data_IF_110280379151
#
_entry.id   IF_110280379151
#
_cell.length_a   1.000
_cell.length_b   1.000
_cell.length_c   1.000
_cell.angle_alpha   90.00
_cell.angle_beta   90.00
_cell.angle_gamma   90.00
#
_symmetry.space_group_name_H-M   'P 1'
#
loop_
_entity.id
_entity.type
_entity.pdbx_description
1 polymer ?
#
# COMPACT_ATOMS: atom_id res chain seq x y z
N UNK A 1 35.13 2.74 16.13
CA UNK A 1 34.61 3.59 15.27
C UNK A 1 33.52 3.00 14.75
N UNK A 2 32.41 4.75 15.74
CA UNK A 2 30.96 4.07 15.40
C UNK A 2 30.82 4.50 14.18
N UNK A 3 30.04 3.56 12.93
CA UNK A 3 29.71 3.97 11.58
C UNK A 3 28.90 4.91 12.02
N UNK A 4 29.34 5.98 11.32
CA UNK A 4 27.99 7.73 11.30
C UNK A 4 26.28 6.45 10.45
N UNK A 5 25.35 6.53 10.87
CA UNK A 5 24.20 5.97 10.08
C UNK A 5 24.53 6.85 9.15
N UNK A 6 24.31 6.22 7.95
CA UNK A 6 23.90 6.43 6.78
C UNK A 6 22.45 7.30 6.40
N UNK A 7 22.61 8.55 6.46
CA UNK A 7 20.30 8.98 6.85
C UNK A 7 20.35 8.65 5.47
N UNK A 8 19.18 7.49 6.14
CA UNK A 8 18.00 6.90 5.24
C UNK A 8 17.27 7.36 4.05
N UNK A 9 17.70 7.72 2.63
CA UNK A 9 17.26 8.07 1.87
C UNK A 9 15.67 8.04 1.71
N UNK A 10 14.79 7.91 2.08
CA UNK A 10 13.28 7.52 2.24
C UNK A 10 12.69 8.30 2.92
N UNK A 11 11.44 9.09 1.66
CA UNK A 11 10.67 9.84 2.43
C UNK A 11 8.98 9.22 2.35
N UNK A 12 8.08 9.90 3.16
CA UNK A 12 7.00 8.95 2.86
C UNK A 12 6.28 10.33 2.55
N UNK A 13 6.11 10.38 1.15
CA UNK A 13 4.82 11.18 1.12
C UNK A 13 3.22 11.23 2.00
N UNK A 14 2.73 12.32 2.29
CA UNK A 14 1.67 12.83 3.04
C UNK A 14 0.99 13.83 3.29
N UNK A 15 -0.49 13.66 3.36
CA UNK A 15 -1.21 14.80 2.84
C UNK A 15 -1.10 15.20 1.66
N UNK A 16 -2.44 16.22 1.04
CA UNK A 16 -2.52 16.08 -0.23
C UNK A 16 -2.86 15.39 -1.22
N UNK A 17 -3.14 15.93 -2.31
CA UNK A 17 -3.79 15.48 -3.89
C UNK A 17 -2.85 15.87 -4.87
N UNK A 18 -1.75 16.16 -4.79
CA UNK A 18 -0.50 16.15 -5.63
C UNK A 18 0.84 16.18 -5.05
N UNK A 19 1.19 15.63 -6.18
CA UNK A 19 3.11 15.72 -5.98
C UNK A 19 3.49 15.77 -7.43
N UNK A 20 4.86 17.16 -6.80
CA UNK A 20 5.81 17.23 -7.88
C UNK A 20 6.93 16.22 -8.03
N UNK A 21 7.18 15.88 -8.93
CA UNK A 21 8.00 15.14 -9.60
C UNK A 21 9.51 15.40 -9.82
N UNK A 22 9.15 16.89 -10.28
CA UNK A 22 10.31 17.40 -10.66
C UNK A 22 10.44 19.05 -10.49
N UNK A 23 11.39 20.27 -10.53
CA UNK A 23 11.29 21.24 -10.69
C UNK A 23 10.07 21.88 -11.15
N UNK A 24 10.06 21.24 -12.25
CA UNK A 24 9.13 22.25 -13.26
C UNK A 24 7.38 21.80 -13.00
N UNK A 25 7.26 21.15 -11.71
CA UNK A 25 5.97 20.59 -11.51
C UNK A 25 4.98 21.72 -10.73
N UNK A 26 3.69 22.11 -11.16
CA UNK A 26 2.64 23.01 -10.56
C UNK A 26 1.87 22.44 -9.80
N UNK A 27 2.14 21.77 -8.80
CA UNK A 27 1.32 21.61 -8.23
C UNK A 27 0.67 22.50 -7.36
N UNK A 28 -0.83 22.83 -6.84
CA UNK A 28 -1.34 23.72 -5.89
C UNK A 28 -1.03 23.63 -4.19
N UNK A 29 -0.52 24.61 -3.81
CA UNK A 29 -0.06 24.84 -2.43
C UNK A 29 -0.76 24.29 -1.66
N UNK A 30 -1.98 24.06 -1.38
CA UNK A 30 -3.09 23.42 -1.05
C UNK A 30 -3.28 22.14 -0.87
N UNK A 31 -2.92 21.55 -2.27
CA UNK A 31 -2.76 20.06 -2.72
C UNK A 31 -1.82 19.44 -2.90
N UNK A 32 -0.79 20.14 -2.32
CA UNK A 32 1.03 20.05 -2.52
C UNK A 32 1.27 18.74 -1.35
N UNK A 33 1.58 17.33 -1.79
CA UNK A 33 2.04 16.72 -0.68
C UNK A 33 3.21 17.09 0.27
N UNK A 34 2.76 16.50 1.62
CA UNK A 34 4.01 16.87 2.47
C UNK A 34 4.98 15.44 2.52
N UNK A 35 6.42 16.07 3.00
CA UNK A 35 7.34 14.65 3.02
C UNK A 35 7.50 14.84 4.28
N UNK A 36 7.76 13.43 4.79
CA UNK A 36 8.66 13.65 6.63
C UNK A 36 9.71 11.69 5.92
N UNK A 37 10.77 12.23 6.87
CA UNK A 37 12.16 11.10 6.64
C UNK A 37 11.17 9.77 7.60
N UNK A 38 11.65 9.03 6.90
CA UNK A 38 11.78 7.44 7.34
C UNK A 38 13.14 7.54 7.74
N UNK A 39 12.78 7.10 9.60
CA UNK A 39 13.70 6.77 10.79
C UNK A 39 14.24 5.13 10.61
N UNK A 40 12.83 4.28 10.89
CA UNK A 40 13.61 2.67 10.63
C UNK A 40 12.00 2.16 9.54
N UNK A 41 12.82 1.88 8.80
CA UNK A 41 12.07 0.61 8.16
C UNK A 41 12.04 -1.76 8.82
N UNK A 42 10.86 -1.82 9.08
CA UNK A 42 10.93 -3.02 9.94
C UNK A 42 9.94 -3.96 8.71
N UNK A 43 10.95 -5.03 8.24
CA UNK A 43 9.87 -5.82 7.54
C UNK A 43 9.63 -7.62 8.18
N UNK A 44 9.11 -8.85 7.67
CA UNK A 44 8.96 -10.02 8.21
C UNK A 44 10.51 -10.57 7.69
N UNK A 45 10.96 -11.63 8.36
CA UNK A 45 12.40 -12.19 7.92
C UNK A 45 11.58 -12.94 7.11
N UNK A 46 10.59 -13.59 6.52
CA UNK A 46 10.01 -14.45 6.04
C UNK A 46 9.75 -14.07 4.97
N UNK A 47 9.61 -12.95 4.35
CA UNK A 47 9.64 -12.33 3.14
C UNK A 47 11.02 -12.87 2.28
N UNK A 48 11.88 -12.63 2.61
CA UNK A 48 13.35 -13.26 2.02
C UNK A 48 12.78 -14.90 2.16
N UNK A 49 12.66 -15.38 2.78
CA UNK A 49 12.55 -16.90 3.09
C UNK A 49 11.45 -17.34 2.46
N UNK A 50 10.66 -16.73 1.80
CA UNK A 50 9.64 -17.74 0.70
C UNK A 50 9.72 -17.06 -0.56
N UNK A 51 11.51 -16.85 -0.63
CA UNK A 51 11.81 -15.74 -1.87
C UNK A 51 10.59 -15.14 -2.52
N UNK A 52 9.95 -13.72 -1.34
CA UNK A 52 9.24 -12.20 -1.78
C UNK A 52 8.13 -13.42 -1.91
N UNK A 53 7.38 -14.28 -1.37
CA UNK A 53 6.16 -14.82 -1.96
C UNK A 53 5.32 -14.43 -0.87
N UNK A 54 5.89 -14.47 0.29
CA UNK A 54 4.86 -14.41 1.66
C UNK A 54 5.55 -12.88 2.39
N UNK A 55 4.31 -12.65 3.54
CA UNK A 55 5.58 -10.99 4.44
C UNK A 55 5.83 -9.74 3.69
N UNK A 56 5.18 -9.69 2.42
CA UNK A 56 5.29 -8.14 1.61
C UNK A 56 4.65 -7.27 2.28
N UNK A 57 4.94 -7.19 3.17
CA UNK A 57 4.14 -6.03 4.40
C UNK A 57 5.79 -5.42 5.10
N UNK A 58 5.60 -4.07 5.47
CA UNK A 58 6.70 -3.43 5.99
C UNK A 58 6.25 -1.89 7.23
N UNK A 59 6.67 -2.09 8.18
CA UNK A 59 6.55 -0.62 8.93
C UNK A 59 7.64 0.40 8.94
N UNK A 60 6.91 1.29 9.25
CA UNK A 60 8.09 2.43 8.38
C UNK A 60 7.89 3.58 9.84
N UNK A 61 8.59 3.66 10.16
CA UNK A 61 8.84 4.78 11.64
C UNK A 61 9.22 5.83 10.92
N UNK A 62 8.82 7.53 11.54
CA UNK A 62 9.13 8.25 10.63
C UNK A 62 9.99 9.31 11.72
N UNK A 63 10.94 10.13 11.09
CA UNK A 63 11.49 11.36 12.03
C UNK A 63 10.78 12.19 12.51
N UNK A 64 9.95 12.11 12.78
CA UNK A 64 8.65 13.42 13.55
C UNK A 64 7.35 12.76 13.70
N UNK A 65 6.74 14.00 13.60
CA UNK A 65 5.36 13.89 13.83
C UNK A 65 4.65 14.22 12.49
N UNK A 66 3.34 13.73 12.07
CA UNK A 66 2.62 14.23 10.78
C UNK A 66 1.91 15.42 11.50
N UNK A 67 2.45 16.75 10.92
CA UNK A 67 1.29 17.71 11.19
C UNK A 67 -0.33 18.06 10.32
N UNK A 68 -1.12 18.79 10.53
CA UNK A 68 -2.03 19.36 10.66
C UNK A 68 -2.31 17.95 9.50
N UNK A 69 -2.77 16.30 9.91
CA UNK A 69 -3.44 15.38 9.92
C UNK A 69 -4.76 15.13 11.06
N UNK A 70 -6.08 15.66 10.51
CA UNK A 70 -7.54 15.18 10.93
C UNK A 70 -6.99 14.41 11.37
N UNK A 71 -7.76 14.47 13.39
CA UNK A 71 -7.61 13.28 13.84
C UNK A 71 -8.86 11.88 13.22
N UNK A 72 -9.90 12.53 12.48
CA UNK A 72 -10.64 11.85 11.81
C UNK A 72 -10.37 11.06 10.56
N UNK A 73 -10.13 12.07 9.48
CA UNK A 73 -9.66 11.36 8.52
C UNK A 73 -8.24 11.42 7.74
N UNK A 74 -7.05 11.09 9.13
CA UNK A 74 -5.83 11.41 9.16
C UNK A 74 -5.37 9.79 8.88
N UNK A 75 -5.88 8.87 9.72
CA UNK A 75 -5.71 7.98 9.67
C UNK A 75 -6.69 6.66 9.07
N UNK A 76 -6.29 5.56 8.75
CA UNK A 76 -7.41 4.19 8.49
C UNK A 76 -6.92 3.44 9.84
N UNK A 77 -8.05 2.46 10.17
CA UNK A 77 -8.31 1.41 10.69
C UNK A 77 -7.28 0.43 10.52
N UNK A 78 -7.17 -0.58 11.21
CA UNK A 78 -6.71 -1.99 11.55
C UNK A 78 -7.74 -3.03 11.26
N UNK A 79 -7.98 -3.80 10.64
CA UNK A 79 -9.20 -4.94 10.54
C UNK A 79 -8.78 -5.94 11.61
N UNK A 80 -9.98 -6.42 11.90
CA UNK A 80 -9.87 -7.60 13.18
C UNK A 80 -9.58 -9.01 11.59
N UNK A 81 -9.04 -9.80 12.97
CA UNK A 81 -8.55 -10.96 12.02
C UNK A 81 -9.68 -11.61 11.29
N UNK A 82 -11.02 -11.36 11.98
CA UNK A 82 -12.63 -12.23 12.00
C UNK A 82 -12.99 -11.32 10.93
N UNK A 83 -12.54 -9.88 10.39
CA UNK A 83 -13.32 -9.20 9.42
C UNK A 83 -13.66 -9.51 8.16
N UNK A 84 -14.70 -9.11 7.53
CA UNK A 84 -15.29 -10.04 6.28
C UNK A 84 -14.72 -9.21 5.18
N UNK A 85 -14.00 -9.82 4.33
CA UNK A 85 -13.36 -9.11 2.60
C UNK A 85 -14.95 -8.45 2.07
N UNK A 86 -15.07 -7.68 1.86
CA UNK A 86 -16.21 -7.16 1.06
C UNK A 86 -16.02 -7.04 -0.80
N UNK A 87 -17.17 -7.05 -1.43
CA UNK A 87 -16.60 -7.39 -2.81
C UNK A 87 -15.84 -6.39 -3.45
N UNK A 88 -15.98 -5.19 -3.10
CA UNK A 88 -15.50 -3.90 -4.24
C UNK A 88 -14.60 -3.52 -2.71
N UNK A 89 -12.83 -2.91 -3.40
CA UNK A 89 -12.21 -2.14 -2.62
C UNK A 89 -11.69 -1.20 -3.26
N UNK A 90 -10.73 -0.65 -2.20
CA UNK A 90 -10.33 1.20 -2.91
C UNK A 90 -9.09 0.77 -2.86
N UNK A 91 -8.17 1.47 -3.76
CA UNK A 91 -6.40 2.11 -3.27
C UNK A 91 -6.92 3.10 -3.94
N UNK A 92 -5.25 4.37 -3.12
CA UNK A 92 -5.22 5.39 -4.02
C UNK A 92 -3.94 5.61 -3.81
N UNK A 93 -3.14 6.19 -4.98
CA UNK A 93 -1.52 6.61 -5.39
C UNK A 93 -1.63 7.41 -6.26
N UNK A 94 -0.34 7.65 -6.57
CA UNK A 94 0.41 8.51 -7.85
C UNK A 94 0.87 7.80 -9.03
N UNK A 95 0.44 6.42 -9.11
CA UNK A 95 0.53 5.80 -9.84
C UNK A 95 1.47 6.24 -11.20
N UNK A 96 2.17 5.44 -12.24
CA UNK A 96 1.92 6.29 -13.49
C UNK A 96 1.29 5.69 -14.26
N UNK A 97 0.96 7.08 -15.33
CA UNK A 97 0.25 7.35 -16.04
C UNK A 97 0.50 7.57 -17.57
N UNK A 98 0.20 5.96 -18.17
CA UNK A 98 1.08 5.92 -19.51
C UNK A 98 0.29 6.52 -20.45
N UNK A 99 -0.82 7.71 -20.38
CA UNK A 99 -0.81 8.88 -21.31
C UNK A 99 -0.33 9.65 -21.06
N UNK A 100 0.51 10.20 -19.94
CA UNK A 100 1.23 11.68 -19.52
C UNK A 100 2.49 10.74 -18.78
N UNK A 101 3.71 10.01 -19.94
CA UNK A 101 4.66 9.66 -19.45
C UNK A 101 5.76 10.55 -19.08
N UNK A 102 5.59 11.57 -19.28
CA UNK A 102 6.68 12.75 -19.19
C UNK A 102 5.80 14.00 -18.24
N UNK A 103 5.11 13.87 -17.35
CA UNK A 103 4.39 14.60 -16.42
C UNK A 103 5.34 15.13 -15.43
N UNK A 104 5.42 16.58 -14.92
CA UNK A 104 6.03 16.87 -13.94
C UNK A 104 5.25 16.86 -12.42
N UNK A 105 4.07 16.83 -12.51
CA UNK A 105 3.28 16.54 -11.21
C UNK A 105 2.28 15.31 -11.78
N UNK A 106 2.10 14.94 -10.75
CA UNK A 106 0.68 14.11 -10.54
C UNK A 106 -0.29 13.96 -9.54
N UNK A 107 -1.46 13.83 -10.06
CA UNK A 107 -2.86 13.90 -8.90
C UNK A 107 -2.67 11.84 -8.67
N UNK A 108 -3.45 12.51 -7.15
CA UNK A 108 -3.94 11.34 -6.32
C UNK A 108 -5.02 10.45 -7.10
N UNK A 109 -4.95 9.32 -7.32
CA UNK A 109 -5.88 8.71 -8.57
C UNK A 109 -6.72 7.76 -7.03
N UNK A 110 -7.95 7.55 -7.65
CA UNK A 110 -8.46 6.06 -6.85
C UNK A 110 -8.58 5.03 -7.76
N UNK A 111 -7.86 3.94 -7.10
CA UNK A 111 -8.60 2.54 -8.14
C UNK A 111 -9.32 1.70 -7.33
N UNK A 112 -10.23 1.22 -8.03
CA UNK A 112 -11.54 0.56 -7.50
C UNK A 112 -11.09 -0.59 -7.81
N UNK A 113 -11.59 -2.13 -6.95
CA UNK A 113 -10.89 -3.41 -7.10
C UNK A 113 -12.05 -4.01 -6.93
N UNK A 114 -12.32 -5.65 -7.47
CA UNK A 114 -13.54 -6.26 -7.21
C UNK A 114 -12.54 -7.90 -7.02
N UNK A 115 -12.84 -7.82 -5.28
CA UNK A 115 -12.35 -9.31 -4.75
C UNK A 115 -12.80 -10.39 -5.81
N UNK A 116 -11.76 -11.55 -5.94
CA UNK A 116 -11.65 -12.81 -6.79
C UNK A 116 -11.83 -13.98 -5.64
N UNK A 117 -12.24 -14.17 -6.23
CA UNK A 117 -12.00 -16.01 -5.46
C UNK A 117 -10.98 -16.37 -5.62
N UNK A 118 -10.24 -16.93 -6.90
CA UNK A 118 -8.91 -17.39 -7.20
C UNK A 118 -8.39 -16.40 -7.45
N UNK A 119 -7.25 -16.52 -7.67
CA UNK A 119 -5.79 -15.76 -7.92
C UNK A 119 -5.71 -16.06 -9.40
N UNK A 120 -4.85 -15.35 -10.04
CA UNK A 120 -4.28 -15.86 -11.65
C UNK A 120 -3.55 -16.81 -11.65
N UNK A 121 -3.52 -18.06 -11.60
CA UNK A 121 -2.44 -19.26 -11.59
C UNK A 121 -1.04 -19.08 -11.95
N UNK A 122 -0.78 -18.08 -13.30
CA UNK A 122 0.33 -17.23 -13.71
C UNK A 122 0.94 -16.32 -12.38
N UNK A 123 0.49 -16.02 -11.91
CA UNK A 123 0.89 -15.25 -11.06
C UNK A 123 1.36 -15.62 -9.51
N UNK A 124 2.67 -15.32 -9.14
CA UNK A 124 2.86 -15.93 -7.92
C UNK A 124 2.38 -15.12 -6.49
N UNK A 125 1.92 -15.68 -5.55
CA UNK A 125 1.53 -15.34 -4.71
C UNK A 125 1.35 -16.05 -3.43
N UNK A 126 1.96 -15.57 -2.06
CA UNK A 126 1.82 -16.48 -0.79
C UNK A 126 0.47 -16.39 -0.52
N UNK A 127 0.47 -17.78 0.83
CA UNK A 127 -1.17 -17.84 1.25
C UNK A 127 -1.32 -17.26 2.43
N UNK A 128 -0.78 -15.70 2.05
CA UNK A 128 -0.79 -14.71 3.51
C UNK A 128 -1.44 -13.02 2.76
N UNK A 129 -2.37 -13.73 0.84
CA UNK A 129 -2.68 -13.03 0.17
C UNK A 129 -3.91 -13.11 -0.29
N UNK A 130 -4.40 -11.98 -0.84
CA UNK A 130 -5.92 -12.40 -1.76
C UNK A 130 -5.53 -11.25 -3.04
N UNK A 131 -6.60 -11.90 -4.21
CA UNK A 131 -6.26 -11.56 -5.64
C UNK A 131 -7.44 -10.69 -5.68
N UNK A 132 -7.54 -9.85 -6.08
CA UNK A 132 -8.45 -8.87 -6.76
C UNK A 132 -8.53 -8.65 -8.26
N UNK A 133 -9.67 -7.85 -9.19
CA UNK A 133 -9.96 -7.52 -10.47
C UNK A 133 -9.79 -6.68 -11.04
N UNK A 134 -9.14 -5.50 -11.82
CA UNK A 134 -9.06 -4.41 -11.39
C UNK A 134 -9.94 -3.24 -12.94
N UNK A 135 -10.34 -2.89 -12.74
CA UNK A 135 -12.12 -2.46 -13.87
C UNK A 135 -11.66 -0.65 -13.88
N UNK A 136 -11.75 -0.51 -15.58
CA UNK A 136 -11.47 0.91 -16.09
C UNK A 136 -10.46 1.57 -15.78
N UNK A 137 -10.23 1.56 -14.34
CA UNK A 137 -8.82 2.16 -13.57
C UNK A 137 -7.86 1.02 -13.17
N UNK A 138 -6.25 1.17 -12.90
CA UNK A 138 -5.76 0.17 -12.57
C UNK A 138 -4.37 0.92 -11.97
N UNK A 139 -3.86 0.34 -10.84
CA UNK A 139 -3.32 0.58 -9.89
C UNK A 139 -1.66 0.06 -10.64
N UNK A 140 -0.82 1.14 -10.74
CA UNK A 140 0.59 1.12 -11.95
C UNK A 140 1.74 1.00 -10.93
N UNK A 141 2.65 1.32 -11.41
CA UNK A 141 4.21 1.58 -11.03
C UNK A 141 4.21 2.66 -10.23
N UNK A 142 4.78 2.82 -9.00
CA UNK A 142 4.33 3.68 -8.23
C UNK A 142 3.31 3.79 -7.05
N UNK A 143 2.11 2.42 -7.40
CA UNK A 143 0.99 2.47 -6.36
C UNK A 143 1.37 1.35 -5.45
N UNK A 144 2.67 0.44 -5.48
CA UNK A 144 2.95 -0.48 -4.72
C UNK A 144 3.33 -0.47 -3.41
N UNK A 145 2.39 -1.05 -2.33
CA UNK A 145 2.62 -0.02 -1.02
C UNK A 145 1.35 0.55 -0.39
N UNK A 146 0.38 0.29 -1.41
CA UNK A 146 -0.73 1.33 -0.81
C UNK A 146 -1.41 0.76 -0.27
N UNK A 147 -2.34 1.09 0.64
CA UNK A 147 -3.25 0.25 1.43
C UNK A 147 -4.78 0.35 0.54
N UNK A 148 -5.01 -1.26 0.36
CA UNK A 148 -5.82 -1.57 -0.16
C UNK A 148 -7.25 -1.36 0.46
N UNK A 149 -8.59 -1.02 0.51
CA UNK A 149 -9.28 -0.47 1.77
C UNK A 149 -10.69 -0.70 1.45
N UNK A 150 -11.63 -1.16 2.61
CA UNK A 150 -12.61 -1.20 2.32
C UNK A 150 -13.47 -0.28 3.75
N UNK A 151 -15.14 0.23 3.70
CA UNK A 151 -15.42 0.65 4.57
C UNK A 151 -15.53 0.18 5.81
N UNK A 152 -14.92 0.63 7.11
CA UNK A 152 -15.38 0.75 8.45
C UNK A 152 -16.59 1.33 9.09
N UNK A 153 -16.79 2.16 8.51
CA UNK A 153 -17.42 3.40 8.59
C UNK A 153 -18.14 4.32 7.47
N UNK A 154 -19.40 5.66 7.97
CA UNK A 154 -19.36 6.83 7.19
C UNK A 154 -17.79 6.92 7.23
N UNK A 155 -17.14 7.59 8.02
CA UNK A 155 -15.94 8.07 8.18
C UNK A 155 -14.50 8.02 8.30
N UNK A 156 -14.26 6.04 8.38
CA UNK A 156 -13.38 5.55 8.32
C UNK A 156 -13.41 4.35 7.28
N UNK A 157 -11.98 3.87 7.04
CA UNK A 157 -11.76 2.49 6.18
C UNK A 157 -11.00 1.90 7.03
N UNK A 158 -10.93 0.38 6.72
CA UNK A 158 -10.55 -0.45 6.99
C UNK A 158 -9.07 -0.64 6.50
N UNK A 159 -7.74 -0.87 6.49
CA UNK A 159 -6.80 -1.04 5.60
C UNK A 159 -6.84 -2.99 5.78
N UNK A 160 -7.64 -3.13 4.61
CA UNK A 160 -7.93 -4.71 4.59
C UNK A 160 -6.33 -5.44 3.85
N UNK A 161 -5.52 -4.83 3.27
CA UNK A 161 -3.92 -5.11 2.41
C UNK A 161 -3.52 -4.31 1.81
N UNK A 162 -1.97 -4.63 1.57
CA UNK A 162 -1.06 -3.78 1.03
C UNK A 162 -0.94 -3.91 -0.59
N UNK A 163 -1.27 -3.66 -1.57
CA UNK A 163 -0.81 -3.85 -2.78
C UNK A 163 0.80 -4.22 -3.01
N UNK A 164 0.35 -5.71 -3.58
CA UNK A 164 2.00 -6.04 -3.31
C UNK A 164 2.31 -6.13 -5.20
N UNK A 165 1.90 -6.96 -6.05
CA UNK A 165 1.73 -7.08 -7.04
C UNK A 165 0.53 -6.45 -7.98
N UNK A 166 0.97 -5.50 -8.99
CA UNK A 166 0.09 -4.76 -9.61
C UNK A 166 0.33 -5.02 -11.18
N UNK A 167 -0.24 -4.61 -11.75
CA UNK A 167 -0.39 -4.68 -13.37
C UNK A 167 0.21 -3.55 -14.14
N UNK A 168 0.83 -3.87 -15.43
CA UNK A 168 2.13 -2.92 -15.99
C UNK A 168 0.91 -2.20 -17.05
N UNK A 169 0.59 -0.74 -16.50
CA UNK A 169 -0.62 0.14 -16.95
C UNK A 169 0.24 0.28 -18.50
N UNK A 170 1.33 -0.40 -18.77
CA UNK A 170 1.53 0.08 -20.28
C UNK A 170 1.00 -1.04 -21.37
N UNK A 171 1.09 -2.48 -20.38
CA UNK A 171 0.48 -3.78 -21.19
C UNK A 171 -0.49 -3.20 -21.52
N UNK A 172 -1.63 -2.88 -20.28
CA UNK A 172 -2.97 -2.51 -19.88
C UNK A 172 -3.37 -1.15 -20.97
N UNK A 173 -2.30 -0.67 -20.93
CA UNK A 173 -2.67 0.96 -22.22
C UNK A 173 -3.04 0.00 -23.63
N UNK A 174 -1.91 -0.63 -24.28
CA UNK A 174 -1.63 -1.47 -25.32
C UNK A 174 -2.86 -2.50 -25.50
N UNK A 175 -3.00 -2.60 -25.00
CA UNK A 175 -4.64 -4.32 -24.75
C UNK A 175 -5.37 -3.44 -24.96
N UNK A 176 -6.01 -1.87 -24.09
CA UNK A 176 -7.18 -1.10 -24.40
C UNK A 176 -7.33 -0.40 -25.48
N UNK A 177 -6.23 0.08 -26.31
CA UNK A 177 -5.80 0.84 -27.87
C UNK A 177 -6.46 -0.21 -28.22
N UNK A 178 -6.15 -1.63 -29.00
CA UNK A 178 -5.90 -2.61 -29.53
C UNK A 178 -7.59 -2.81 -29.60
N UNK A 179 -8.37 -2.29 -29.11
CA UNK A 179 -10.06 -2.27 -28.97
C UNK A 179 -10.16 -4.24 -28.25
N UNK A 180 -9.50 -4.86 -28.09
CA UNK A 180 -9.25 -6.34 -28.06
C UNK A 180 -10.33 -7.14 -26.68
N UNK A 181 -10.56 -6.56 -25.56
CA UNK A 181 -10.90 -6.81 -24.67
C UNK A 181 -11.95 -6.10 -23.47
N UNK A 182 -12.81 -6.75 -23.01
CA UNK A 182 -13.70 -6.17 -21.55
C UNK A 182 -12.24 -5.39 -20.75
N UNK A 183 -12.86 -4.06 -20.00
CA UNK A 183 -11.96 -3.33 -19.36
C UNK A 183 -11.57 -4.33 -17.90
N UNK A 184 -11.42 -5.43 -17.88
CA UNK A 184 -11.62 -6.00 -16.90
C UNK A 184 -9.73 -6.46 -17.02
N UNK A 185 -9.09 -6.27 -15.61
CA UNK A 185 -7.66 -7.36 -16.26
C UNK A 185 -7.44 -8.29 -14.37
N UNK A 186 -6.84 -9.07 -14.58
CA UNK A 186 -6.54 -10.36 -13.57
C UNK A 186 -5.49 -9.83 -13.34
N UNK A 187 -4.92 -10.56 -11.93
CA UNK A 187 -3.17 -10.54 -12.05
C UNK A 187 -2.48 -9.73 -10.39
N UNK A 188 -3.82 -8.84 -10.14
CA UNK A 188 -3.42 -8.11 -8.78
C UNK A 188 -3.48 -8.99 -7.81
N UNK A 189 -2.60 -8.65 -7.16
CA UNK A 189 -1.96 -9.96 -5.32
C UNK A 189 -1.83 -8.31 -4.09
N UNK A 190 -2.73 -8.80 -3.29
CA UNK A 190 -2.56 -8.46 -2.33
C UNK A 190 -2.53 -8.30 -1.37
N UNK A 191 -1.14 -8.26 -0.25
CA UNK A 191 -0.76 -8.74 1.10
C UNK A 191 -2.12 -8.41 1.74
N UNK A 192 -2.76 -9.69 2.79
CA UNK A 192 -3.79 -8.99 3.78
C UNK A 192 -3.06 -9.29 4.98
N UNK A 193 -3.65 -7.95 5.45
CA UNK A 193 -3.22 -7.26 6.64
C UNK A 193 -3.85 -7.87 7.72
N UNK A 194 -4.89 -8.49 7.84
CA UNK A 194 -5.11 -9.65 8.76
C UNK A 194 -4.11 -10.84 9.20
N UNK A 195 -3.70 -11.00 8.32
CA UNK A 195 -2.83 -12.23 8.75
C UNK A 195 -0.88 -11.41 9.57
N UNK A 196 -1.50 -10.04 9.42
CA UNK A 196 -0.06 -9.44 10.26
C UNK A 196 -0.05 -8.43 11.48
N UNK A 197 -1.54 -8.68 11.97
CA UNK A 197 -2.08 -7.65 12.91
C UNK A 197 -0.93 -7.85 14.22
N UNK A 198 -0.58 -9.13 14.56
CA UNK A 198 0.22 -8.98 15.47
C UNK A 198 1.60 -8.72 15.34
N UNK A 199 2.26 -8.47 14.18
CA UNK A 199 3.16 -8.35 13.35
C UNK A 199 3.32 -6.66 13.79
N UNK A 200 2.23 -6.01 13.26
CA UNK A 200 1.84 -4.77 13.35
C UNK A 200 1.41 -4.28 14.70
N UNK A 201 0.82 -4.80 15.21
CA UNK A 201 0.79 -4.24 17.02
C UNK A 201 1.70 -4.33 17.84
N UNK A 202 2.79 -5.26 17.23
CA UNK A 202 4.26 -5.56 18.33
C UNK A 202 5.26 -4.03 17.87
N UNK A 203 5.12 -3.63 16.02
CA UNK A 203 6.00 -2.50 16.16
C UNK A 203 5.53 -1.43 16.35
N UNK A 204 4.08 -1.37 16.34
CA UNK A 204 3.78 0.09 16.51
C UNK A 204 2.86 0.52 17.63
N UNK A 205 2.37 -0.68 18.26
CA UNK A 205 1.63 -0.45 19.64
C UNK A 205 0.05 -0.51 19.12
N UNK A 206 -0.38 -0.57 17.80
CA UNK A 206 -1.92 -0.29 17.24
C UNK A 206 -2.35 -1.97 17.03
N UNK A 207 -3.07 -2.14 18.42
CA UNK A 207 -3.53 -3.41 18.67
C UNK A 207 -4.99 -3.55 18.07
N UNK A 208 -5.71 -4.80 18.15
CA UNK A 208 -6.81 -4.74 18.41
C UNK A 208 -7.05 -4.86 20.35
N UNK A 209 -8.66 -4.80 20.54
CA UNK A 209 -8.61 -4.41 21.50
C UNK A 209 -8.60 -5.96 22.62
N UNK A 210 -8.94 -6.66 22.23
CA UNK A 210 -8.77 -8.07 23.17
C UNK A 210 -7.41 -8.77 22.81
N UNK A 211 -6.73 -8.36 22.40
CA UNK A 211 -5.28 -8.97 22.06
C UNK A 211 -4.76 -9.16 23.66
N UNK A 212 -3.65 -10.44 23.75
CA UNK A 212 -3.15 -10.93 24.68
C UNK A 212 -2.05 -11.22 24.33
N UNK A 213 -1.03 -10.15 24.73
CA UNK A 213 0.26 -10.46 24.05
C UNK A 213 0.86 -10.91 24.84
N UNK A 214 0.70 -11.67 26.04
CA UNK A 214 1.63 -12.83 26.31
C UNK A 214 1.16 -14.30 25.68
N UNK A 215 0.49 -14.30 24.58
CA UNK A 215 0.21 -15.33 23.50
C UNK A 215 1.15 -15.32 22.42
N UNK A 216 2.04 -13.93 22.43
CA UNK A 216 2.37 -13.96 20.93
C UNK A 216 3.94 -14.42 20.70
N UNK A 217 3.71 -15.29 19.30
CA UNK A 217 5.27 -15.72 18.89
C UNK A 217 5.66 -14.67 18.21
N UNK A 218 7.27 -13.83 18.53
CA UNK A 218 8.04 -12.95 18.11
C UNK A 218 7.86 -13.35 16.70
N UNK A 219 7.70 -13.28 15.92
CA UNK A 219 8.07 -12.97 14.07
C UNK A 219 9.05 -12.43 14.01
N UNK A 220 10.06 -13.30 13.56
CA UNK A 220 11.57 -12.55 12.97
C UNK A 220 11.40 -11.60 12.24
N UNK A 221 12.43 -11.06 12.83
CA UNK A 221 12.49 -9.40 11.20
C UNK A 221 13.67 -8.97 11.56
N UNK A 222 13.55 -8.03 10.22
CA UNK A 222 14.85 -7.82 9.53
C UNK A 222 14.82 -6.05 9.47
N UNK A 223 15.80 -5.31 10.02
CA UNK A 223 15.42 -4.12 10.43
C UNK A 223 16.29 -3.16 9.47
N UNK A 224 16.47 -2.19 8.70
CA UNK A 224 17.30 -1.79 7.53
C UNK A 224 17.38 -0.13 8.86
N UNK A 225 18.09 0.29 8.57
CA UNK A 225 19.39 1.49 8.91
C UNK A 225 19.37 2.74 7.68
#
# INVERSE_FOLDING_TARGET
MLRTQESMPVFVHYGGNCVNLDREGKCPKDELSKKIRAAHIVMPRHYFGTNCSEGDIAIIEVDGTFKDLSAYRGYACLPSNTTKLQTSLTSAGYGFDPTRPRAHEKQLERVWYKKERYCDPTVKHGKDAFCVLEKKQFACKGDSGSGVMQPANDFRDYVMGVLSVGLDCRDVHDALEENRIDREFRGSVITNVRKYLEFICYHTGVCEKHVNMKEWRKLRTLVVY
#
